data_IF_466236208411
#
_entry.id   IF_466236208411
#
_cell.length_a   1.000
_cell.length_b   1.000
_cell.length_c   1.000
_cell.angle_alpha   90.00
_cell.angle_beta   90.00
_cell.angle_gamma   90.00
#
_symmetry.space_group_name_H-M   'P 1'
#
loop_
_entity.id
_entity.type
_entity.pdbx_description
1 polymer ?
#
# COMPACT_ATOMS: atom_id res chain seq x y z
N UNK A 1 -0.97 -16.47 -33.47
CA UNK A 1 0.32 -15.98 -33.31
C UNK A 1 1.29 -16.65 -32.14
N UNK A 2 0.25 -16.74 -30.62
CA UNK A 2 0.96 -16.97 -29.56
C UNK A 2 1.54 -18.87 -29.07
N UNK A 3 0.45 -19.26 -29.67
CA UNK A 3 0.76 -21.00 -30.03
C UNK A 3 2.23 -21.00 -31.27
N UNK A 4 2.60 -20.48 -32.36
CA UNK A 4 3.31 -20.10 -33.01
C UNK A 4 4.61 -19.92 -32.47
N UNK A 5 4.70 -18.76 -31.08
CA UNK A 5 6.04 -18.45 -30.50
C UNK A 5 6.32 -19.80 -29.77
N UNK A 6 5.04 -19.86 -29.07
CA UNK A 6 5.80 -21.18 -28.09
C UNK A 6 6.03 -22.47 -28.49
N UNK A 7 5.47 -22.91 -30.01
CA UNK A 7 6.06 -24.02 -30.52
C UNK A 7 7.55 -23.71 -30.96
N UNK A 8 8.22 -22.50 -30.92
CA UNK A 8 9.68 -22.39 -30.90
C UNK A 8 10.47 -22.84 -30.13
N UNK A 9 9.68 -22.97 -28.66
CA UNK A 9 10.62 -23.19 -27.10
C UNK A 9 9.91 -25.03 -27.31
N UNK A 10 9.47 -25.79 -27.82
CA UNK A 10 9.03 -27.19 -27.82
C UNK A 10 8.92 -27.25 -25.63
N UNK A 11 9.02 -28.22 -25.50
CA UNK A 11 8.25 -29.12 -24.09
C UNK A 11 9.00 -27.53 -23.08
N UNK A 12 9.93 -26.29 -23.12
CA UNK A 12 10.07 -25.47 -22.31
C UNK A 12 9.08 -24.28 -21.94
N UNK A 13 8.18 -23.97 -23.29
CA UNK A 13 6.66 -23.42 -22.78
C UNK A 13 5.43 -23.97 -22.65
N UNK A 14 4.94 -23.76 -22.16
CA UNK A 14 3.51 -24.73 -22.17
C UNK A 14 2.29 -23.14 -22.11
N UNK A 15 1.77 -23.49 -22.64
CA UNK A 15 0.59 -22.45 -22.61
C UNK A 15 -0.53 -23.04 -22.14
N UNK A 16 -1.07 -22.02 -21.55
CA UNK A 16 -2.16 -21.77 -20.35
C UNK A 16 -3.05 -21.47 -20.32
N UNK A 17 -4.38 -21.18 -20.50
CA UNK A 17 -5.67 -20.72 -20.85
C UNK A 17 -6.10 -20.16 -19.10
N UNK A 18 -5.74 -19.22 -18.69
CA UNK A 18 -6.62 -18.17 -18.05
C UNK A 18 -7.84 -17.61 -18.43
N UNK A 19 -8.76 -18.40 -17.97
CA UNK A 19 -10.30 -17.56 -18.33
C UNK A 19 -10.44 -16.66 -17.61
N UNK A 20 -9.89 -16.42 -17.07
CA UNK A 20 -10.01 -14.75 -16.00
C UNK A 20 -9.27 -13.62 -16.89
N UNK A 21 -10.32 -12.74 -16.28
CA UNK A 21 -9.69 -11.35 -17.41
C UNK A 21 -8.67 -10.56 -16.33
N UNK A 22 -7.67 -10.57 -17.19
CA UNK A 22 -6.10 -9.69 -16.03
C UNK A 22 -6.91 -8.46 -16.10
N UNK A 23 -7.44 -8.09 -14.85
CA UNK A 23 -7.20 -6.64 -13.67
C UNK A 23 -6.24 -6.17 -13.21
N UNK A 24 -5.57 -5.28 -13.18
CA UNK A 24 -4.76 -4.34 -12.60
C UNK A 24 -5.11 -4.48 -11.20
N UNK A 25 -4.70 -5.26 -10.36
CA UNK A 25 -4.31 -5.26 -8.92
C UNK A 25 -4.03 -3.97 -7.96
N UNK A 26 -3.85 -3.59 -6.79
CA UNK A 26 -3.35 -2.80 -6.18
C UNK A 26 -3.69 -3.20 -4.33
N UNK A 27 -2.48 -3.27 -3.67
CA UNK A 27 -2.20 -3.68 -2.27
C UNK A 27 -1.73 -3.13 -1.63
N UNK A 28 -1.72 -3.27 -0.09
CA UNK A 28 -0.88 -2.90 0.78
C UNK A 28 0.25 -3.09 0.36
N UNK A 29 1.24 -2.19 1.06
CA UNK A 29 2.81 -1.72 0.79
C UNK A 29 3.18 -1.42 -0.73
N UNK A 30 1.86 -0.97 -1.56
CA UNK A 30 2.79 -0.45 -3.00
C UNK A 30 2.60 0.43 -3.00
N UNK A 31 3.43 1.28 -4.10
CA UNK A 31 3.54 2.35 -4.65
C UNK A 31 2.53 3.05 -4.88
N UNK A 32 1.81 4.08 -4.50
CA UNK A 32 1.10 5.68 -4.86
C UNK A 32 2.13 6.47 -5.10
N UNK A 33 1.51 7.26 -6.02
CA UNK A 33 2.20 8.55 -6.18
C UNK A 33 1.17 9.69 -6.57
N UNK A 34 1.33 10.89 -5.74
CA UNK A 34 1.03 12.46 -6.33
C UNK A 34 1.49 13.49 -5.94
N UNK A 35 1.77 14.45 -6.69
CA UNK A 35 2.30 15.84 -6.82
C UNK A 35 3.67 15.29 -7.26
N UNK A 36 3.99 14.51 -8.00
CA UNK A 36 5.25 13.94 -8.13
C UNK A 36 6.29 12.67 -7.37
N UNK A 37 5.86 13.03 -6.18
CA UNK A 37 5.79 12.38 -5.04
C UNK A 37 5.62 11.02 -5.09
N UNK A 38 6.24 9.82 -4.58
CA UNK A 38 5.67 8.68 -3.77
C UNK A 38 5.68 8.51 -2.31
N UNK A 39 5.03 7.44 -2.36
CA UNK A 39 4.34 7.21 -1.08
C UNK A 39 4.13 5.40 -1.09
N UNK A 40 3.46 5.03 0.28
CA UNK A 40 3.08 3.44 -0.19
C UNK A 40 1.60 3.17 0.57
N UNK A 41 0.87 2.34 -0.38
CA UNK A 41 -0.58 2.08 0.22
C UNK A 41 -0.28 1.42 1.28
N UNK A 42 -1.35 1.83 2.83
CA UNK A 42 -1.07 1.36 3.64
C UNK A 42 -2.25 0.22 3.29
N UNK A 43 -3.60 -0.06 3.55
CA UNK A 43 -4.58 -1.03 4.01
C UNK A 43 -5.78 -0.70 2.42
N UNK A 44 -6.41 -1.59 1.85
CA UNK A 44 -7.68 -1.10 1.35
C UNK A 44 -8.58 -1.54 2.54
N UNK A 45 -9.57 -0.41 2.21
CA UNK A 45 -10.37 -0.59 3.10
C UNK A 45 -11.70 -0.29 2.57
N UNK A 46 -13.00 -0.43 2.71
CA UNK A 46 -14.37 0.11 2.84
C UNK A 46 -15.27 -0.04 3.75
N UNK A 47 -16.05 1.12 3.65
CA UNK A 47 -17.34 1.20 4.75
C UNK A 47 -18.26 0.29 4.43
N UNK A 48 -19.34 0.00 5.37
CA UNK A 48 -20.44 -0.33 5.09
C UNK A 48 -21.41 -0.28 4.11
N UNK A 49 -21.44 0.76 2.94
CA UNK A 49 -22.14 0.75 1.92
C UNK A 49 -21.06 0.78 0.90
N UNK A 50 -20.39 -0.29 1.37
CA UNK A 50 -19.45 -1.12 0.18
C UNK A 50 -18.10 0.17 -0.64
N UNK A 51 -18.37 1.27 -0.23
CA UNK A 51 -17.47 2.40 -0.55
C UNK A 51 -16.34 1.80 -0.82
N UNK A 52 -15.04 1.87 -1.41
CA UNK A 52 -13.62 1.16 -1.71
C UNK A 52 -12.80 2.63 -1.60
N UNK A 53 -11.94 2.33 -0.11
CA UNK A 53 -10.59 3.54 0.11
C UNK A 53 -9.46 2.40 0.33
N UNK A 54 -8.48 3.98 0.02
CA UNK A 54 -7.12 3.24 0.65
C UNK A 54 -6.65 4.29 1.79
N UNK A 55 -6.31 3.44 2.77
CA UNK A 55 -5.33 4.74 3.89
C UNK A 55 -3.94 4.25 3.93
N UNK A 56 -3.45 5.19 4.39
CA UNK A 56 -1.95 6.48 3.71
C UNK A 56 -1.19 7.06 4.90
N UNK A 57 -0.35 7.25 5.20
CA UNK A 57 0.09 8.33 5.64
C UNK A 57 -0.86 9.86 5.63
N UNK A 58 -0.93 10.42 7.08
CA UNK A 58 -1.42 12.47 6.31
C UNK A 58 -0.73 12.97 5.93
N UNK A 59 0.58 12.33 6.16
CA UNK A 59 1.86 14.06 5.44
C UNK A 59 2.32 13.65 4.10
N UNK A 60 1.70 11.87 3.45
CA UNK A 60 1.16 11.98 2.53
C UNK A 60 0.43 12.55 1.43
N UNK A 61 -0.73 12.28 2.22
CA UNK A 61 -2.12 12.83 1.68
C UNK A 61 -2.35 13.90 1.29
N UNK A 62 -1.26 15.00 2.42
CA UNK A 62 -1.28 16.43 2.04
C UNK A 62 -0.59 17.08 0.67
N UNK A 63 0.09 16.02 0.06
CA UNK A 63 0.91 16.06 -1.21
C UNK A 63 0.01 16.67 -2.05
N UNK A 64 -1.19 15.78 -2.37
CA UNK A 64 -2.05 16.08 -3.70
C UNK A 64 -3.37 15.54 -3.38
N UNK A 65 -4.33 16.02 -3.92
CA UNK A 65 -5.56 15.29 -4.18
C UNK A 65 -6.07 14.07 -4.93
N UNK A 66 -5.58 14.07 -6.00
CA UNK A 66 -5.86 12.75 -6.80
C UNK A 66 -4.25 11.73 -6.79
N UNK A 67 -4.56 10.32 -6.51
CA UNK A 67 -3.62 9.62 -6.48
C UNK A 67 -3.44 8.50 -7.80
N UNK A 68 -2.33 8.22 -7.88
CA UNK A 68 -2.13 7.46 -9.01
C UNK A 68 -1.40 6.03 -8.89
N UNK A 69 -1.45 5.13 -9.40
CA UNK A 69 -0.66 4.28 -9.26
C UNK A 69 0.28 4.18 -9.77
N UNK A 70 0.69 4.78 -10.49
CA UNK A 70 2.31 4.84 -11.41
C UNK A 70 2.86 6.19 -11.50
N UNK A 71 4.11 6.17 -11.33
CA UNK A 71 5.00 7.67 -11.67
C UNK A 71 4.77 8.64 -12.62
N UNK A 72 4.32 7.87 -14.06
CA UNK A 72 3.77 8.58 -14.95
C UNK A 72 2.36 9.24 -14.82
N UNK A 73 1.55 8.69 -13.85
CA UNK A 73 0.29 9.40 -13.20
C UNK A 73 -0.79 9.22 -14.33
N UNK A 74 -0.53 8.04 -15.17
CA UNK A 74 -2.04 7.61 -16.15
C UNK A 74 -2.62 6.86 -15.67
N UNK A 75 -2.26 6.00 -14.52
CA UNK A 75 -3.52 4.91 -14.10
C UNK A 75 -3.90 5.73 -12.96
N UNK A 76 -5.40 6.80 -13.37
CA UNK A 76 -6.10 7.01 -11.74
C UNK A 76 -6.05 5.69 -11.23
N UNK A 77 -6.05 6.19 -9.70
CA UNK A 77 -6.46 5.06 -8.58
C UNK A 77 -7.71 5.61 -7.57
N UNK A 78 -7.69 7.29 -7.11
CA UNK A 78 -8.98 7.87 -6.61
C UNK A 78 -8.70 9.38 -6.08
N UNK A 79 -9.41 10.28 -5.44
CA UNK A 79 -9.45 11.11 -4.55
C UNK A 79 -9.21 10.73 -3.27
N UNK A 80 -8.84 11.47 -2.52
CA UNK A 80 -8.47 11.88 -1.21
C UNK A 80 -9.99 12.31 -0.61
N UNK A 81 -10.11 11.92 0.28
CA UNK A 81 -11.38 12.82 1.03
C UNK A 81 -10.98 12.70 2.16
N UNK A 82 -10.25 13.17 3.06
CA UNK A 82 -9.90 12.91 4.28
C UNK A 82 -8.22 12.83 4.74
N UNK A 83 -7.83 13.63 5.14
CA UNK A 83 -6.11 14.18 6.30
C UNK A 83 -6.15 14.43 7.54
N UNK A 84 -5.32 13.88 8.46
CA UNK A 84 -4.79 14.25 9.38
C UNK A 84 -3.85 14.56 9.87
N UNK A 85 -3.11 15.39 9.43
CA UNK A 85 -1.72 15.90 9.79
C UNK A 85 -1.19 17.19 10.25
N UNK A 86 -0.55 17.65 10.61
CA UNK A 86 0.06 17.04 12.05
C UNK A 86 -1.60 16.69 13.26
N UNK A 87 -0.49 16.11 14.48
CA UNK A 87 -1.30 15.64 15.59
C UNK A 87 -1.52 14.13 15.50
N UNK A 88 -2.12 13.90 14.24
CA UNK A 88 -1.80 12.51 13.52
C UNK A 88 -1.41 11.77 12.83
N UNK A 89 -1.04 10.97 12.29
CA UNK A 89 -0.42 10.92 10.96
C UNK A 89 -1.57 9.57 9.85
N UNK A 90 -2.16 9.93 9.66
CA UNK A 90 -3.34 9.50 8.37
C UNK A 90 -4.32 9.96 7.91
N UNK A 91 -4.45 9.33 6.36
CA UNK A 91 -5.11 9.58 5.26
C UNK A 91 -6.11 8.92 4.74
N UNK A 92 -6.91 9.18 4.30
CA UNK A 92 -8.05 7.99 3.21
C UNK A 92 -8.09 8.95 1.84
N UNK A 93 -7.94 7.75 0.43
CA UNK A 93 -8.33 8.16 -0.61
C UNK A 93 -9.60 7.17 -1.33
N UNK A 94 -10.80 7.90 -1.73
CA UNK A 94 -11.50 7.18 -2.18
C UNK A 94 -11.53 6.62 -3.64
N UNK A 95 -11.44 5.19 -3.82
CA UNK A 95 -10.98 4.54 -5.36
C UNK A 95 -12.29 5.40 -6.16
N UNK A 96 -11.77 6.01 -7.14
CA UNK A 96 -12.72 6.57 -8.52
C UNK A 96 -12.36 5.56 -10.07
N UNK A 97 -11.70 4.62 -9.71
CA UNK A 97 -10.73 3.93 -10.92
C UNK A 97 -11.58 2.45 -10.62
N UNK A 98 -12.73 2.03 -10.92
CA UNK A 98 -13.68 0.53 -10.73
C UNK A 98 -12.95 -0.70 -11.41
N UNK A 99 -12.15 -0.10 -12.54
CA UNK A 99 -11.18 -1.26 -13.28
C UNK A 99 -10.42 -1.98 -12.07
N UNK A 100 -9.91 -1.26 -11.11
CA UNK A 100 -8.61 -1.76 -10.49
C UNK A 100 -9.30 -2.82 -9.54
N UNK A 101 -9.00 -4.02 -9.20
CA UNK A 101 -9.05 -4.54 -7.79
C UNK A 101 -8.23 -4.25 -6.71
N UNK A 102 -9.29 -4.46 -5.53
CA UNK A 102 -8.43 -3.74 -4.19
C UNK A 102 -8.76 -4.81 -3.30
N UNK A 103 -8.10 -5.83 -3.22
CA UNK A 103 -7.78 -7.12 -2.23
C UNK A 103 -7.45 -6.47 -0.75
N UNK A 104 -8.18 -7.25 -0.08
CA UNK A 104 -7.90 -6.92 1.58
C UNK A 104 -6.47 -7.34 1.73
N UNK A 105 -5.65 -7.45 1.38
CA UNK A 105 -4.36 -7.78 1.06
C UNK A 105 -2.80 -6.86 0.90
N UNK A 106 -1.77 -7.32 1.84
CA UNK A 106 -0.50 -6.79 1.58
C UNK A 106 0.64 -7.60 0.68
N UNK A 107 0.98 -6.31 0.13
CA UNK A 107 2.30 -7.20 -0.74
C UNK A 107 3.24 -7.33 -0.33
N UNK A 108 4.35 -8.84 -0.44
CA UNK A 108 5.27 -9.75 0.08
C UNK A 108 6.31 -8.97 -0.61
N UNK A 109 6.86 -8.50 -1.75
CA UNK A 109 7.54 -8.08 -2.63
C UNK A 109 8.47 -9.25 -3.08
N UNK A 110 7.66 -10.86 -2.69
CA UNK A 110 8.58 -12.56 -3.36
C UNK A 110 7.85 -12.85 -3.89
N UNK A 111 8.07 -12.85 -5.63
CA UNK A 111 7.45 -13.06 -6.34
C UNK A 111 6.11 -12.38 -6.73
N UNK A 112 5.38 -13.22 -6.93
CA UNK A 112 3.92 -12.73 -6.98
C UNK A 112 3.11 -12.83 -5.49
N UNK A 113 3.58 -12.97 -4.65
CA UNK A 113 3.03 -13.06 -3.46
C UNK A 113 2.60 -12.07 -2.80
N UNK A 114 1.05 -12.58 -1.48
CA UNK A 114 0.61 -11.03 -0.92
C UNK A 114 0.03 -11.96 0.18
N UNK A 115 -0.60 -11.27 1.06
CA UNK A 115 -1.17 -11.90 2.41
C UNK A 115 -2.40 -11.21 2.66
N UNK A 116 -3.44 -11.72 2.56
CA UNK A 116 -4.73 -11.27 3.34
C UNK A 116 -4.77 -10.96 4.55
N UNK A 117 -5.46 -9.50 4.99
CA UNK A 117 -5.60 -9.21 6.10
C UNK A 117 -7.15 -9.52 6.62
N UNK A 118 -6.97 -10.17 7.60
CA UNK A 118 -7.88 -11.07 8.39
C UNK A 118 -8.42 -10.15 9.48
N UNK A 119 -7.78 -9.19 10.17
CA UNK A 119 -8.40 -9.02 11.65
C UNK A 119 -7.56 -7.64 11.70
N UNK A 120 -7.80 -7.03 12.61
CA UNK A 120 -6.84 -5.90 13.71
C UNK A 120 -6.80 -5.80 14.92
N UNK A 121 -5.78 -5.46 15.58
CA UNK A 121 -5.59 -6.06 17.12
C UNK A 121 -4.67 -4.55 17.06
N UNK A 122 -4.75 -4.65 18.96
CA UNK A 122 -3.54 -4.08 19.80
C UNK A 122 -2.29 -4.29 19.65
N UNK A 123 -1.48 -3.45 19.36
CA UNK A 123 0.12 -3.98 19.67
C UNK A 123 0.32 -3.62 20.96
N UNK A 124 1.63 -4.45 21.79
CA UNK A 124 2.02 -4.47 22.76
C UNK A 124 3.44 -4.48 22.36
N UNK A 125 4.18 -4.00 22.70
CA UNK A 125 6.05 -4.18 23.31
C UNK A 125 6.35 -5.44 23.28
N UNK A 126 7.56 -5.30 22.46
CA UNK A 126 7.76 -6.74 21.99
C UNK A 126 7.13 -7.76 21.26
N UNK A 127 6.16 -7.17 20.85
CA UNK A 127 5.05 -7.94 19.27
C UNK A 127 6.27 -7.72 18.41
N UNK A 128 6.26 -9.18 17.96
CA UNK A 128 7.03 -9.76 16.42
C UNK A 128 5.98 -8.78 14.89
N UNK A 129 6.66 -7.80 14.21
CA UNK A 129 5.77 -7.46 13.50
C UNK A 129 6.35 -7.19 12.07
N UNK A 130 6.05 -6.98 11.09
CA UNK A 130 6.29 -6.97 9.37
C UNK A 130 6.15 -5.58 9.10
N UNK A 131 6.38 -4.75 8.31
CA UNK A 131 6.15 -3.77 7.33
C UNK A 131 6.29 -4.26 6.24
N UNK A 132 5.51 -3.97 5.12
CA UNK A 132 5.68 -3.57 3.72
C UNK A 132 5.66 -2.31 3.03
N UNK A 133 6.72 -2.27 2.26
CA UNK A 133 6.83 -0.95 1.46
C UNK A 133 7.19 -0.53 0.45
N UNK A 134 6.97 0.07 -0.52
CA UNK A 134 7.56 0.28 -2.07
C UNK A 134 8.97 0.62 -2.00
N UNK A 135 9.40 0.76 -0.84
CA UNK A 135 11.23 0.86 -0.82
C UNK A 135 12.09 0.16 -0.60
N UNK A 136 11.74 -0.20 0.75
CA UNK A 136 12.31 -1.63 1.34
C UNK A 136 11.83 -2.74 1.24
N UNK A 137 10.54 -2.61 0.68
CA UNK A 137 9.89 -4.41 0.28
C UNK A 137 9.52 -4.24 2.17
N UNK A 138 9.37 -6.09 2.17
CA UNK A 138 8.76 -6.27 3.40
C UNK A 138 9.73 -6.60 4.29
N UNK A 139 10.15 -5.66 5.35
CA UNK A 139 10.98 -5.64 6.81
C UNK A 139 10.13 -6.29 8.10
N UNK A 140 11.31 -6.66 8.94
CA UNK A 140 10.59 -7.12 10.04
C UNK A 140 11.40 -6.34 11.42
N UNK A 141 10.26 -6.61 12.66
CA UNK A 141 11.03 -6.03 13.58
C UNK A 141 10.38 -6.00 14.64
N UNK A 142 10.27 -5.29 15.91
CA UNK A 142 9.68 -5.56 17.08
C UNK A 142 8.68 -4.17 17.71
N UNK A 143 8.00 -4.01 18.46
CA UNK A 143 7.37 -2.85 18.65
C UNK A 143 8.11 -2.74 20.28
N UNK A 144 9.03 -1.38 19.96
CA UNK A 144 9.88 -0.79 20.83
C UNK A 144 8.56 0.10 21.90
N UNK A 145 7.74 0.76 21.83
CA UNK A 145 7.16 1.84 22.46
C UNK A 145 5.81 1.69 22.08
N UNK A 146 4.83 1.90 22.80
CA UNK A 146 3.53 2.77 22.56
C UNK A 146 3.27 4.13 23.04
N UNK A 147 2.36 4.94 22.54
CA UNK A 147 2.30 6.48 22.55
C UNK A 147 3.40 7.46 22.17
N UNK A 148 4.18 7.11 21.47
CA UNK A 148 5.24 7.58 21.14
C UNK A 148 4.98 9.13 20.50
N UNK A 149 5.76 10.67 20.44
CA UNK A 149 5.71 11.31 19.67
C UNK A 149 6.99 11.34 19.11
N UNK A 150 6.19 12.14 17.68
CA UNK A 150 7.43 12.12 16.35
C UNK A 150 7.25 13.67 16.42
N UNK A 151 8.17 14.30 16.13
CA UNK A 151 8.06 16.16 15.87
C UNK A 151 8.87 15.81 14.20
N UNK A 152 7.78 17.06 13.27
CA UNK A 152 8.20 17.03 12.48
C UNK A 152 8.26 18.71 12.30
N UNK A 153 8.96 19.72 11.16
CA UNK A 153 9.01 21.10 11.04
C UNK A 153 7.38 21.43 11.08
N UNK A 154 6.50 20.41 10.59
CA UNK A 154 5.05 20.83 9.84
C UNK A 154 4.33 20.86 11.66
N UNK A 155 5.21 20.22 13.38
CA UNK A 155 4.49 20.06 14.24
C UNK A 155 4.21 18.08 14.48
N UNK A 156 3.98 17.99 15.95
CA UNK A 156 4.26 16.89 16.55
C UNK A 156 2.57 16.00 16.26
N UNK A 157 3.41 14.85 15.66
CA UNK A 157 2.22 13.35 15.86
C UNK A 157 2.27 12.55 16.73
N UNK A 158 1.21 12.27 17.86
CA UNK A 158 1.24 11.46 19.01
C UNK A 158 0.61 10.20 18.71
N UNK A 159 0.45 9.20 19.71
CA UNK A 159 0.23 8.05 20.06
C UNK A 159 1.02 6.91 18.86
N UNK A 160 2.04 7.65 18.22
CA UNK A 160 2.38 6.85 17.62
C UNK A 160 2.92 5.13 17.91
N UNK A 161 3.36 3.90 17.40
CA UNK A 161 3.77 2.80 17.91
C UNK A 161 5.29 2.55 16.96
N UNK A 162 6.14 3.06 17.93
CA UNK A 162 7.85 2.93 17.65
C UNK A 162 7.91 1.86 17.36
N UNK A 163 8.96 1.22 16.54
CA UNK A 163 9.53 0.07 16.02
C UNK A 163 10.72 -0.24 15.91
N UNK A 164 11.59 -0.99 15.29
CA UNK A 164 12.73 -1.31 15.08
C UNK A 164 12.39 -1.53 13.47
N UNK A 165 11.53 -1.62 12.62
CA UNK A 165 11.70 -1.79 11.44
C UNK A 165 12.41 -0.54 10.70
N UNK A 166 12.99 -1.31 9.75
CA UNK A 166 13.70 -0.81 8.59
C UNK A 166 12.95 0.26 7.95
N UNK A 167 12.77 1.47 7.53
CA UNK A 167 12.00 2.22 6.63
C UNK A 167 12.87 3.25 6.06
N UNK A 168 12.59 3.90 4.80
CA UNK A 168 13.30 4.92 3.56
C UNK A 168 12.03 5.40 3.52
N UNK A 169 12.63 6.57 2.63
CA UNK A 169 11.89 7.81 1.81
C UNK A 169 11.00 6.47 0.91
N UNK A 170 10.03 7.07 0.99
CA UNK A 170 9.15 6.50 -0.29
C UNK A 170 7.99 5.31 0.24
N UNK A 171 9.05 5.17 1.53
CA UNK A 171 7.78 3.98 2.21
C UNK A 171 6.73 4.51 3.04
N UNK A 172 6.91 5.72 3.22
CA UNK A 172 5.60 6.16 4.36
C UNK A 172 4.30 5.76 3.60
N UNK A 173 3.19 5.35 4.34
CA UNK A 173 2.20 5.16 4.50
C UNK A 173 1.88 3.62 4.45
N UNK A 174 3.05 2.91 4.28
CA UNK A 174 3.23 1.52 4.01
C UNK A 174 2.56 0.47 5.34
N UNK A 175 1.67 -0.54 4.91
CA UNK A 175 0.95 -1.71 5.71
C UNK A 175 2.05 -2.05 6.73
#
# INVERSE_FOLDING_TARGET
RIRAIAGRFGSAARIEHDPGELTTLITGGQAIYAGGSRCSLGFNVRNSAGTRSFVTAGHCTNIGTTWYANSSRTTVLGTRTGTSFPTNDYGIVRYTNTSIATPGAVWLYSGSSQQDTTSSGTPVVGQSVRRSGSTTGVRSGTVNALNATVCYSQGCVNQMIRTNVCAQPGGSGGS
#
